data_IF_421727814272
#
_entry.id   IF_421727814272
#
_cell.length_a   1.000
_cell.length_b   1.000
_cell.length_c   1.000
_cell.angle_alpha   90.00
_cell.angle_beta   90.00
_cell.angle_gamma   90.00
#
_symmetry.space_group_name_H-M   'P 1'
#
loop_
_entity.id
_entity.type
_entity.pdbx_description
1 polymer ?
#
# COMPACT_ATOMS: atom_id res chain seq x y z
N UNK A 1 22.97 -18.57 29.30
CA UNK A 1 21.69 -17.96 28.07
C UNK A 1 22.48 -17.38 27.69
N UNK A 2 22.26 -16.67 26.19
CA UNK A 2 23.20 -15.81 25.64
C UNK A 2 22.07 -14.51 25.67
N UNK A 3 23.38 -13.38 26.01
CA UNK A 3 22.56 -12.14 26.16
C UNK A 3 21.85 -11.05 25.45
N UNK A 4 21.86 -12.03 23.81
CA UNK A 4 21.65 -11.53 22.86
C UNK A 4 20.15 -11.48 22.60
N UNK A 5 19.11 -12.33 23.21
CA UNK A 5 17.50 -12.75 23.25
C UNK A 5 17.02 -11.55 23.63
N UNK A 6 17.58 -10.61 24.56
CA UNK A 6 16.88 -9.48 24.83
C UNK A 6 15.94 -8.96 24.24
N UNK A 7 14.65 -8.69 24.41
CA UNK A 7 13.36 -7.51 23.51
C UNK A 7 13.49 -6.81 24.32
N UNK A 8 14.00 -5.07 23.51
CA UNK A 8 13.77 -3.92 23.98
C UNK A 8 12.80 -3.07 23.50
N UNK A 9 11.88 -3.63 21.81
CA UNK A 9 10.36 -2.85 21.93
C UNK A 9 9.69 -4.38 20.81
N UNK A 10 8.47 -4.33 21.44
CA UNK A 10 7.52 -5.40 20.95
C UNK A 10 6.34 -4.46 20.44
N UNK A 11 5.91 -4.68 19.10
CA UNK A 11 4.60 -4.34 18.66
C UNK A 11 3.87 -5.69 18.66
N UNK A 12 2.94 -5.75 19.87
CA UNK A 12 2.25 -6.97 20.28
C UNK A 12 1.44 -7.70 18.62
N UNK A 13 2.49 -8.87 18.35
CA UNK A 13 1.68 -9.67 17.21
C UNK A 13 2.01 -9.33 15.64
N UNK A 14 3.33 -8.25 15.75
CA UNK A 14 3.68 -7.93 14.40
C UNK A 14 5.13 -7.71 14.61
N UNK A 15 5.81 -7.11 15.64
CA UNK A 15 7.12 -7.54 15.17
C UNK A 15 7.93 -7.30 16.84
N UNK A 16 9.15 -8.16 16.87
CA UNK A 16 9.98 -7.72 17.92
C UNK A 16 11.29 -7.30 17.70
N UNK A 17 11.98 -6.24 18.54
CA UNK A 17 13.49 -5.62 18.32
C UNK A 17 13.74 -5.90 19.44
N UNK A 18 15.31 -6.59 19.35
CA UNK A 18 16.29 -7.36 20.10
C UNK A 18 17.47 -6.00 20.47
N UNK A 19 18.05 -6.14 21.52
CA UNK A 19 19.14 -5.15 22.40
C UNK A 19 20.24 -4.97 21.62
N UNK A 20 20.59 -6.33 20.90
CA UNK A 20 21.69 -6.37 19.90
C UNK A 20 21.18 -5.80 18.48
N UNK A 21 19.83 -5.20 17.92
CA UNK A 21 19.23 -4.34 16.78
C UNK A 21 19.05 -5.46 15.76
N UNK A 22 18.80 -6.85 15.91
CA UNK A 22 18.19 -7.67 15.12
C UNK A 22 16.37 -7.19 15.63
N UNK A 23 16.06 -7.69 14.76
CA UNK A 23 14.31 -7.53 14.63
C UNK A 23 13.60 -9.04 13.84
N UNK A 24 12.37 -9.52 14.48
CA UNK A 24 11.51 -10.74 14.00
C UNK A 24 10.24 -9.79 13.77
N UNK A 25 9.64 -10.16 12.46
CA UNK A 25 8.16 -9.89 12.01
C UNK A 25 7.28 -10.93 12.47
N UNK A 26 6.50 -10.81 13.46
CA UNK A 26 6.04 -12.27 13.67
C UNK A 26 4.74 -12.70 12.76
N UNK A 27 4.16 -11.59 11.82
CA UNK A 27 3.05 -11.98 10.78
C UNK A 27 3.28 -11.27 9.50
N UNK A 28 2.45 -11.85 8.85
CA UNK A 28 2.54 -11.44 7.04
C UNK A 28 3.92 -11.56 6.54
N UNK A 29 4.53 -12.07 6.84
CA UNK A 29 5.74 -13.04 6.36
C UNK A 29 5.63 -14.30 5.63
N UNK A 30 4.44 -14.20 5.12
CA UNK A 30 4.26 -15.75 4.42
C UNK A 30 3.88 -15.42 2.84
N UNK A 31 4.53 -16.20 2.03
CA UNK A 31 4.25 -15.89 0.79
C UNK A 31 3.66 -16.47 -0.06
N UNK A 32 2.73 -16.93 -1.20
CA UNK A 32 2.19 -17.99 -2.26
C UNK A 32 3.25 -17.51 -3.55
N UNK A 33 3.52 -18.32 -4.28
CA UNK A 33 4.03 -18.13 -5.76
C UNK A 33 2.86 -17.53 -6.44
N UNK A 34 3.54 -16.83 -7.47
CA UNK A 34 2.89 -16.10 -9.00
C UNK A 34 2.71 -17.55 -9.67
N UNK A 35 1.18 -17.57 -10.24
CA UNK A 35 1.00 -18.53 -11.02
C UNK A 35 -0.62 -18.30 -11.89
N UNK A 36 -1.47 -19.66 -11.74
CA UNK A 36 -3.02 -19.52 -12.53
C UNK A 36 -3.58 -19.96 -11.30
N UNK A 37 -4.25 -18.94 -10.98
CA UNK A 37 -5.42 -18.87 -9.76
C UNK A 37 -6.30 -19.77 -10.70
N UNK A 38 -6.29 -21.11 -9.80
CA UNK A 38 -7.52 -21.96 -10.18
C UNK A 38 -8.89 -21.97 -10.20
N UNK A 39 -9.46 -20.78 -9.28
CA UNK A 39 -10.59 -20.68 -9.01
C UNK A 39 -11.62 -19.80 -10.34
N UNK A 40 -10.63 -18.72 -10.43
CA UNK A 40 -10.51 -17.55 -11.31
C UNK A 40 -10.10 -17.64 -12.74
N UNK A 41 -9.09 -18.18 -12.81
CA UNK A 41 -8.14 -18.17 -14.10
C UNK A 41 -7.35 -17.12 -14.31
N UNK A 42 -7.16 -16.30 -13.02
CA UNK A 42 -6.66 -14.97 -13.24
C UNK A 42 -4.79 -16.13 -13.40
N UNK A 43 -4.40 -14.88 -13.92
CA UNK A 43 -2.87 -15.04 -14.03
C UNK A 43 -2.01 -14.08 -13.39
N UNK A 44 -1.24 -14.35 -12.41
CA UNK A 44 -0.19 -13.45 -12.02
C UNK A 44 1.47 -14.01 -12.52
N UNK A 45 2.46 -13.11 -12.26
CA UNK A 45 3.84 -13.14 -11.98
C UNK A 45 4.12 -11.71 -11.16
N UNK A 46 5.54 -12.13 -11.10
CA UNK A 46 6.57 -11.07 -10.19
C UNK A 46 7.26 -10.38 -11.34
N UNK A 47 7.45 -9.03 -11.11
CA UNK A 47 8.23 -8.18 -11.84
C UNK A 47 9.41 -7.34 -10.78
N UNK A 48 10.44 -7.13 -11.41
CA UNK A 48 11.26 -6.32 -10.72
C UNK A 48 10.94 -4.77 -11.62
N UNK A 49 10.93 -3.27 -10.59
CA UNK A 49 10.70 -2.61 -10.98
C UNK A 49 11.80 -1.45 -11.02
N UNK A 50 12.47 -1.73 -9.88
CA UNK A 50 13.36 -0.87 -9.67
C UNK A 50 14.74 -2.33 -9.23
N UNK A 51 16.10 -2.53 -10.20
CA UNK A 51 16.91 -3.43 -9.28
C UNK A 51 17.74 -2.89 -8.39
N UNK A 52 18.12 -1.33 -8.22
CA UNK A 52 18.83 -0.76 -7.38
C UNK A 52 18.22 -0.81 -5.83
N UNK A 53 16.64 -0.47 -5.79
CA UNK A 53 15.77 -0.29 -4.89
C UNK A 53 15.75 -1.47 -4.03
N UNK A 54 15.24 -2.28 -5.32
CA UNK A 54 14.47 -3.56 -4.75
C UNK A 54 13.42 -3.29 -5.03
N UNK A 55 12.76 -2.77 -5.84
CA UNK A 55 10.94 -2.90 -5.61
C UNK A 55 10.35 -3.39 -7.01
N UNK A 56 9.49 -4.32 -6.39
CA UNK A 56 9.34 -5.22 -7.29
C UNK A 56 7.59 -5.20 -7.33
N UNK A 57 6.59 -5.90 -8.35
CA UNK A 57 5.20 -5.92 -7.99
C UNK A 57 4.63 -7.01 -8.55
N UNK A 58 3.56 -7.59 -8.17
CA UNK A 58 2.65 -9.09 -8.46
C UNK A 58 1.82 -8.18 -9.20
N UNK A 59 1.68 -8.30 -10.88
CA UNK A 59 1.08 -8.77 -11.74
C UNK A 59 -0.77 -9.81 -11.44
N UNK A 60 -1.48 -8.83 -12.07
CA UNK A 60 -2.70 -9.97 -12.35
C UNK A 60 -3.18 -9.31 -13.66
N UNK A 61 -3.32 -10.49 -14.45
CA UNK A 61 -4.10 -10.62 -15.73
C UNK A 61 -5.64 -11.45 -15.35
N UNK A 62 -6.67 -10.93 -15.65
CA UNK A 62 -8.24 -11.46 -15.60
C UNK A 62 -7.97 -12.53 -17.31
N UNK A 63 -8.33 -13.67 -17.13
CA UNK A 63 -8.44 -14.77 -18.43
C UNK A 63 -9.57 -14.19 -18.77
N UNK A 64 -10.07 -13.56 -19.37
CA UNK A 64 -10.97 -12.73 -19.88
C UNK A 64 -10.31 -11.19 -20.49
N UNK A 65 -9.22 -10.68 -20.25
CA UNK A 65 -8.56 -9.98 -20.98
C UNK A 65 -8.12 -9.91 -22.12
N UNK A 66 -9.22 -9.92 -23.52
CA UNK A 66 -9.11 -10.05 -24.98
C UNK A 66 -8.77 -8.45 -25.28
N UNK A 67 -9.00 -7.31 -24.47
CA UNK A 67 -8.41 -6.04 -24.78
C UNK A 67 -7.98 -5.26 -23.71
N UNK A 68 -7.15 -4.05 -23.82
CA UNK A 68 -7.02 -3.08 -22.82
C UNK A 68 -8.25 -3.25 -21.97
N UNK A 69 -8.07 -3.19 -20.64
CA UNK A 69 -8.83 -3.10 -19.37
C UNK A 69 -8.33 -1.90 -18.34
N UNK A 70 -8.92 -1.28 -17.46
CA UNK A 70 -8.70 -0.24 -16.50
C UNK A 70 -8.30 -1.23 -16.06
N UNK A 71 -6.75 -0.28 -15.28
CA UNK A 71 -5.48 -0.50 -14.94
C UNK A 71 -5.67 -0.09 -12.90
N UNK A 72 -5.74 -1.04 -12.14
CA UNK A 72 -5.70 -0.75 -10.73
C UNK A 72 -3.89 -1.03 -10.01
N UNK A 73 -3.49 0.11 -9.86
CA UNK A 73 -2.18 0.13 -8.74
C UNK A 73 -2.56 -0.03 -7.40
N UNK A 74 -2.35 -1.43 -6.72
CA UNK A 74 -3.03 -1.69 -5.62
C UNK A 74 -1.46 -1.90 -4.31
N UNK A 75 -1.66 -0.56 -3.37
CA UNK A 75 -0.91 -0.93 -2.27
C UNK A 75 -1.52 -1.66 -1.01
N UNK A 76 -0.77 -2.54 -0.17
CA UNK A 76 -1.03 -3.35 0.47
C UNK A 76 -1.20 -2.77 1.87
N UNK A 77 -2.05 -3.24 2.90
CA UNK A 77 -1.82 -2.70 4.06
C UNK A 77 -0.87 -3.60 5.03
N UNK A 78 -0.85 -3.27 6.35
CA UNK A 78 -0.02 -3.78 7.23
C UNK A 78 0.97 -3.18 7.75
N UNK A 79 0.69 -1.35 7.85
CA UNK A 79 0.39 -0.65 9.11
C UNK A 79 2.39 -0.53 8.84
N UNK A 80 2.77 -0.30 7.37
CA UNK A 80 3.98 -0.02 6.51
C UNK A 80 5.15 -1.28 7.61
N UNK A 81 5.08 -1.99 8.10
CA UNK A 81 5.59 -2.78 8.27
C UNK A 81 5.96 -4.27 8.46
N UNK A 82 4.64 -4.60 7.70
CA UNK A 82 4.61 -6.33 7.29
C UNK A 82 3.44 -6.52 6.10
N UNK A 83 3.62 -7.67 5.86
CA UNK A 83 2.73 -8.01 4.64
C UNK A 83 3.70 -7.75 3.22
N UNK A 84 2.80 -8.07 2.22
CA UNK A 84 3.58 -8.23 0.92
C UNK A 84 2.73 -8.36 -0.50
N UNK A 85 2.37 -8.09 -1.40
CA UNK A 85 1.78 -8.43 -2.63
C UNK A 85 1.32 -10.00 -2.57
N UNK A 86 2.67 -10.66 -2.23
CA UNK A 86 3.01 -11.90 -2.09
C UNK A 86 2.02 -12.87 -1.39
N UNK A 87 1.95 -12.13 0.16
CA UNK A 87 0.97 -12.98 1.14
C UNK A 87 -0.26 -13.21 0.87
N UNK A 88 -0.01 -14.66 1.78
CA UNK A 88 -2.23 -15.17 1.15
C UNK A 88 -3.37 -14.24 0.82
N UNK A 89 -2.97 -13.09 2.24
CA UNK A 89 -4.26 -11.98 2.54
C UNK A 89 -4.24 -11.46 0.92
N UNK A 90 -3.47 -10.88 0.28
CA UNK A 90 -3.44 -9.39 -0.35
C UNK A 90 -2.93 -10.22 -1.82
N UNK A 91 -3.07 -11.37 -2.26
CA UNK A 91 -2.50 -12.32 -3.49
C UNK A 91 -4.34 -12.75 -3.57
N UNK A 92 -5.03 -13.08 -2.41
CA UNK A 92 -5.81 -13.85 -2.71
C UNK A 92 -6.93 -12.65 -3.14
N UNK A 93 -6.50 -11.58 -2.51
CA UNK A 93 -7.71 -10.75 -2.58
C UNK A 93 -7.28 -9.98 -3.80
N UNK A 94 -6.12 -10.04 -4.24
CA UNK A 94 -6.22 -9.39 -5.90
C UNK A 94 -6.74 -10.49 -6.97
N UNK A 95 -6.44 -11.60 -6.78
CA UNK A 95 -7.35 -12.66 -7.68
C UNK A 95 -8.68 -12.44 -7.89
N UNK A 96 -9.02 -12.18 -6.69
CA UNK A 96 -10.98 -12.10 -6.70
C UNK A 96 -10.89 -10.66 -7.21
N UNK A 97 -10.32 -9.18 -6.87
CA UNK A 97 -10.71 -8.10 -7.41
C UNK A 97 -10.41 -8.03 -8.88
N UNK A 98 -9.45 -9.06 -9.51
CA UNK A 98 -8.91 -8.82 -11.58
C UNK A 98 -10.29 -9.53 -12.02
N UNK A 99 -10.62 -10.91 -11.20
CA UNK A 99 -11.41 -11.53 -11.55
C UNK A 99 -13.00 -10.67 -11.74
N UNK A 100 -13.33 -10.43 -10.84
CA UNK A 100 -14.53 -10.05 -10.43
C UNK A 100 -14.96 -8.11 -11.19
N UNK A 101 -13.43 -7.42 -10.80
CA UNK A 101 -13.86 -5.75 -11.38
C UNK A 101 -13.21 -5.93 -12.91
N UNK A 102 -13.00 -7.44 -13.71
CA UNK A 102 -12.29 -7.43 -15.00
C UNK A 102 -10.96 -6.26 -15.09
N UNK A 103 -10.18 -6.24 -14.19
CA UNK A 103 -9.12 -5.24 -14.09
C UNK A 103 -7.68 -6.16 -14.45
N UNK A 104 -6.76 -5.02 -14.69
CA UNK A 104 -5.22 -5.43 -14.27
C UNK A 104 -4.95 -4.90 -13.60
N UNK A 105 -4.19 -5.38 -12.61
CA UNK A 105 -3.84 -5.20 -11.17
C UNK A 105 -2.12 -4.96 -11.67
N UNK A 106 -1.23 -3.87 -10.41
CA UNK A 106 0.06 -4.06 -10.31
C UNK A 106 0.13 -3.93 -8.93
N UNK A 107 -0.03 -4.76 -8.32
CA UNK A 107 0.08 -5.06 -6.62
C UNK A 107 1.52 -4.76 -6.32
N UNK A 108 2.03 -3.30 -5.74
CA UNK A 108 3.71 -2.99 -5.57
C UNK A 108 3.60 -3.69 -4.38
N UNK A 109 5.09 -4.36 -4.35
CA UNK A 109 5.85 -4.95 -3.17
C UNK A 109 7.08 -3.52 -2.74
N UNK A 110 6.21 -2.40 -2.39
CA UNK A 110 7.34 -1.21 -1.58
C UNK A 110 7.73 -1.86 -0.05
N UNK A 111 9.03 -1.26 0.27
CA UNK A 111 9.80 -1.16 1.43
C UNK A 111 9.19 -0.81 2.29
N UNK A 112 9.40 -2.00 3.55
CA UNK A 112 8.34 -1.61 4.75
C UNK A 112 9.75 -1.05 5.73
N UNK A 113 9.18 -0.73 6.74
CA UNK A 113 9.75 -0.56 7.92
C UNK A 113 10.10 -2.19 8.89
N UNK A 114 10.93 -2.10 9.92
CA UNK A 114 12.13 -1.04 10.27
C UNK A 114 13.59 -0.80 8.93
N UNK A 115 13.55 -1.25 8.34
CA UNK A 115 14.43 -1.77 7.44
C UNK A 115 14.43 -0.54 6.32
N UNK A 116 13.39 -0.22 6.42
CA UNK A 116 12.91 1.03 5.57
C UNK A 116 11.88 1.83 6.09
N UNK A 117 11.84 2.46 7.04
CA UNK A 117 11.25 3.84 7.70
C UNK A 117 10.10 4.65 6.63
N UNK A 118 8.82 4.92 6.81
CA UNK A 118 8.31 6.09 6.24
C UNK A 118 9.24 7.19 6.21
N UNK A 119 9.63 7.90 5.19
CA UNK A 119 8.30 8.16 3.55
C UNK A 119 8.69 7.17 2.67
N UNK A 120 9.97 6.24 2.95
CA UNK A 120 10.51 5.07 1.56
C UNK A 120 9.74 4.54 0.88
N UNK A 121 8.28 3.68 1.86
CA UNK A 121 7.32 3.03 0.78
C UNK A 121 6.41 4.35 -0.03
N UNK A 122 6.04 5.37 0.18
CA UNK A 122 5.86 6.27 -0.36
C UNK A 122 6.57 6.81 -1.76
N UNK A 123 7.75 6.93 -1.43
CA UNK A 123 9.08 6.46 -3.01
C UNK A 123 9.04 5.69 -4.10
N UNK A 124 9.02 4.67 -2.80
CA UNK A 124 9.32 3.74 -3.48
C UNK A 124 7.69 3.11 -4.60
N UNK A 125 6.69 3.23 -4.02
CA UNK A 125 4.89 3.29 -4.92
C UNK A 125 4.98 4.81 -6.14
N UNK A 126 5.62 5.92 -5.63
CA UNK A 126 5.88 6.73 -6.68
C UNK A 126 6.81 6.17 -7.61
N UNK A 127 7.97 5.60 -7.41
CA UNK A 127 8.77 4.80 -8.26
C UNK A 127 7.62 3.68 -9.24
N UNK A 128 6.93 2.87 -8.49
CA UNK A 128 6.68 2.11 -9.08
C UNK A 128 5.35 2.65 -10.61
N UNK A 129 4.89 4.05 -9.84
CA UNK A 129 3.58 4.43 -10.91
C UNK A 129 4.94 5.52 -11.93
N UNK A 130 5.67 5.99 -11.73
CA UNK A 130 6.68 6.29 -12.63
C UNK A 130 6.76 4.98 -13.57
N UNK A 131 7.12 3.95 -13.33
CA UNK A 131 7.67 2.77 -14.30
C UNK A 131 6.10 2.63 -15.35
N UNK A 132 5.05 2.00 -14.47
CA UNK A 132 3.92 1.87 -15.46
C UNK A 132 3.60 2.90 -16.10
N UNK A 133 3.69 4.17 -16.12
CA UNK A 133 3.43 5.40 -16.69
C UNK A 133 4.52 5.65 -17.68
N UNK A 134 5.81 5.00 -17.30
CA UNK A 134 6.35 5.15 -18.50
C UNK A 134 6.61 3.96 -19.60
N UNK A 135 7.19 3.77 -20.19
CA UNK A 135 7.55 2.33 -21.57
C UNK A 135 8.31 1.79 -20.83
N UNK A 136 7.77 1.47 -20.13
CA UNK A 136 8.51 -0.10 -18.83
C UNK A 136 8.05 -1.34 -20.42
N UNK A 137 9.18 -2.16 -20.07
CA UNK A 137 9.19 -3.35 -20.99
C UNK A 137 7.98 -4.39 -21.00
N UNK A 138 7.20 -4.20 -19.75
CA UNK A 138 6.39 -5.09 -19.38
C UNK A 138 5.07 -5.25 -20.33
N UNK A 139 4.90 -6.35 -21.20
CA UNK A 139 4.11 -7.04 -22.05
C UNK A 139 2.33 -6.87 -21.42
N UNK A 140 2.40 -7.23 -20.39
CA UNK A 140 1.24 -7.35 -19.98
C UNK A 140 0.41 -5.83 -19.12
N UNK A 141 1.03 -4.96 -19.48
CA UNK A 141 1.26 -3.58 -19.06
C UNK A 141 0.71 -2.80 -20.51
N UNK A 142 1.74 -2.94 -21.31
CA UNK A 142 1.43 -2.54 -22.67
C UNK A 142 0.23 -3.37 -23.43
N UNK A 143 0.28 -4.09 -23.50
CA UNK A 143 -0.56 -4.95 -24.14
C UNK A 143 -2.17 -4.78 -23.60
N UNK A 144 -2.25 -5.29 -22.26
CA UNK A 144 -3.44 -5.34 -21.51
C UNK A 144 -4.17 -4.07 -21.05
N UNK A 145 -3.07 -3.39 -20.47
CA UNK A 145 -3.95 -1.72 -19.71
C UNK A 145 -3.72 -0.49 -20.47
N UNK A 146 -5.07 0.07 -19.68
CA UNK A 146 -5.35 1.31 -20.34
C UNK A 146 -5.11 2.20 -19.21
N UNK A 147 -3.72 3.02 -19.51
CA UNK A 147 -3.76 3.90 -18.89
C UNK A 147 -4.18 5.27 -18.98
N UNK A 148 -5.31 4.99 -19.66
CA UNK A 148 -6.74 6.10 -19.35
C UNK A 148 -7.41 5.96 -18.51
N UNK A 149 -7.58 4.80 -17.82
CA UNK A 149 -8.33 4.54 -17.26
C UNK A 149 -7.72 4.16 -15.47
N UNK A 150 -7.07 4.52 -15.36
CA UNK A 150 -6.23 4.71 -13.78
C UNK A 150 -6.75 4.53 -12.80
N UNK A 151 -6.67 3.17 -11.64
CA UNK A 151 -7.07 4.17 -10.44
C UNK A 151 -6.21 3.74 -9.68
N UNK A 152 -5.66 3.78 -8.34
CA UNK A 152 -5.30 3.74 -7.09
C UNK A 152 -6.38 3.13 -6.47
N UNK A 153 -5.62 2.15 -5.73
CA UNK A 153 -6.18 1.18 -4.36
C UNK A 153 -5.20 0.77 -3.08
N UNK A 154 -5.85 0.96 -1.85
CA UNK A 154 -5.14 0.19 -1.01
C UNK A 154 -6.07 0.15 0.19
N UNK A 155 -5.16 -0.72 1.30
CA UNK A 155 -6.37 -0.90 2.94
C UNK A 155 -5.35 -0.74 3.63
N UNK A 156 -5.82 0.26 4.90
CA UNK A 156 -4.94 0.54 6.12
C UNK A 156 -3.98 1.28 5.35
N UNK A 157 -3.11 1.09 5.76
CA UNK A 157 -1.76 2.02 5.55
C UNK A 157 -1.50 2.05 3.88
N UNK A 158 -2.51 1.03 3.21
CA UNK A 158 -1.80 1.17 1.51
C UNK A 158 -2.82 2.01 1.05
N UNK A 159 -3.84 2.05 1.37
CA UNK A 159 -4.96 3.64 1.44
C UNK A 159 -4.21 4.96 1.52
N UNK A 160 -3.77 4.79 2.91
CA UNK A 160 -2.86 6.08 2.76
C UNK A 160 -1.37 6.08 1.89
N UNK A 161 -1.12 5.34 1.16
CA UNK A 161 -0.13 5.52 0.54
C UNK A 161 -0.77 5.63 -1.17
N UNK A 162 -1.78 5.40 -1.23
CA UNK A 162 -2.92 5.34 -2.28
C UNK A 162 -3.46 7.14 -2.53
N UNK A 163 -3.76 7.93 -1.19
CA UNK A 163 -3.91 8.88 -1.17
C UNK A 163 -2.76 9.63 -1.20
N UNK A 164 -1.82 9.75 -0.91
CA UNK A 164 -0.57 10.51 -1.24
C UNK A 164 -0.37 10.48 -2.52
N UNK A 165 -0.07 9.45 -3.16
CA UNK A 165 0.20 9.10 -4.38
C UNK A 165 -0.96 9.71 -5.43
N UNK A 166 -2.25 9.86 -5.09
CA UNK A 166 -3.12 10.63 -5.78
C UNK A 166 -2.42 11.92 -5.78
N UNK A 167 -2.70 12.77 -4.54
CA UNK A 167 -2.01 14.16 -4.83
C UNK A 167 -1.03 14.51 -5.14
N UNK A 168 0.10 13.13 -5.06
CA UNK A 168 1.32 13.63 -6.25
C UNK A 168 0.99 13.58 -7.63
N UNK A 169 0.38 12.83 -8.17
CA UNK A 169 -0.15 13.14 -9.90
C UNK A 169 -0.15 14.55 -9.90
N UNK A 170 -0.95 15.44 -9.15
CA UNK A 170 -1.39 16.91 -9.24
C UNK A 170 -0.19 17.45 -9.07
N UNK A 171 0.71 16.97 -8.21
CA UNK A 171 1.84 18.46 -7.52
C UNK A 171 3.08 18.28 -8.33
N UNK A 172 3.36 16.75 -8.92
CA UNK A 172 4.59 16.90 -9.26
C UNK A 172 4.79 16.67 -10.86
N UNK A 173 5.34 16.99 -11.47
CA UNK A 173 5.82 17.54 -13.05
C UNK A 173 7.43 17.13 -13.57
N UNK A 174 7.16 16.02 -13.86
CA UNK A 174 6.63 15.78 -15.53
C UNK A 174 5.02 15.64 -15.33
N UNK A 175 4.11 15.54 -16.02
CA UNK A 175 2.57 14.98 -16.07
C UNK A 175 3.01 13.60 -16.32
N UNK A 176 2.77 12.22 -15.85
CA UNK A 176 2.88 11.38 -16.01
C UNK A 176 1.70 10.94 -17.37
N UNK A 177 2.09 9.53 -18.01
CA UNK A 177 1.51 9.31 -19.28
C UNK A 177 0.04 8.40 -18.62
N UNK A 178 -0.13 9.17 -17.71
CA UNK A 178 -1.50 7.90 -17.31
C UNK A 178 -2.73 9.08 -16.62
N UNK A 179 -3.89 8.47 -16.96
CA UNK A 179 -5.15 9.20 -16.73
C UNK A 179 -5.98 8.71 -15.38
N UNK A 180 -5.42 9.47 -14.48
CA UNK A 180 -6.10 8.91 -12.58
C UNK A 180 -7.09 9.19 -12.85
N UNK A 181 -7.95 7.94 -12.88
CA UNK A 181 -9.77 8.13 -12.62
C UNK A 181 -10.40 8.32 -11.39
N UNK A 182 -9.75 7.90 -10.53
CA UNK A 182 -10.16 7.65 -9.01
C UNK A 182 -9.22 6.92 -8.14
N UNK A 183 -9.59 7.39 -6.98
CA UNK A 183 -8.76 6.41 -5.91
C UNK A 183 -9.76 5.30 -4.69
N UNK A 184 -9.62 4.37 -4.57
CA UNK A 184 -10.77 3.46 -3.45
C UNK A 184 -9.21 3.47 -2.10
N UNK A 185 -10.38 3.57 -1.23
CA UNK A 185 -9.49 4.04 0.02
C UNK A 185 -10.37 2.83 1.18
N UNK A 186 -9.75 2.16 1.23
CA UNK A 186 -10.29 0.63 2.31
C UNK A 186 -9.69 0.91 3.71
N UNK A 187 -10.43 1.51 4.37
CA UNK A 187 -9.84 1.65 5.96
C UNK A 187 -8.93 2.54 6.40
N UNK A 188 -9.13 3.42 5.22
CA UNK A 188 -7.83 4.41 5.69
C UNK A 188 -7.02 4.57 6.98
N UNK A 189 -5.93 4.11 7.03
CA UNK A 189 -4.56 4.30 8.01
C UNK A 189 -4.29 6.12 8.07
N UNK A 190 -5.74 7.09 8.35
CA UNK A 190 -5.34 8.22 8.83
C UNK A 190 -5.58 8.46 10.17
N UNK A 191 -4.91 9.63 10.58
CA UNK A 191 -4.91 9.11 12.13
C UNK A 191 -4.71 11.29 12.90
N UNK A 192 -5.35 11.75 13.83
CA UNK A 192 -4.87 13.01 14.27
C UNK A 192 -4.54 12.67 16.00
N UNK A 193 -4.29 13.96 15.85
CA UNK A 193 -3.85 14.58 17.56
C UNK A 193 -5.42 14.77 18.08
N UNK A 194 -6.10 15.61 17.39
CA UNK A 194 -7.81 15.94 18.08
C UNK A 194 -8.19 14.63 17.55
N UNK A 195 -9.36 13.96 18.03
CA UNK A 195 -9.78 13.04 18.11
C UNK A 195 -11.66 13.60 17.32
N UNK A 196 -11.71 12.67 16.53
CA UNK A 196 -13.02 12.25 15.86
C UNK A 196 -13.62 11.47 16.42
N UNK A 197 -15.16 11.23 16.65
CA UNK A 197 -15.92 10.41 16.98
C UNK A 197 -15.54 9.48 17.94
N UNK A 198 -15.53 8.45 17.58
CA UNK A 198 -15.43 7.32 18.58
C UNK A 198 -13.82 6.63 19.05
N UNK A 199 -13.01 7.66 18.13
CA UNK A 199 -11.33 7.16 18.23
C UNK A 199 -11.06 7.43 19.76
N UNK A 200 -11.20 8.43 20.49
CA UNK A 200 -10.83 8.54 22.09
C UNK A 200 -11.33 7.58 22.98
N UNK A 201 -11.97 6.69 22.62
CA UNK A 201 -12.12 5.49 23.44
C UNK A 201 -11.75 4.86 23.54
N UNK A 202 -11.50 3.99 22.19
CA UNK A 202 -11.32 3.17 21.44
C UNK A 202 -10.27 1.90 22.08
N UNK A 203 -10.11 0.65 22.25
CA UNK A 203 -9.47 0.32 23.05
C UNK A 203 -7.75 -0.36 22.18
N UNK A 204 -8.02 -0.51 20.66
CA UNK A 204 -6.83 -0.38 19.83
C UNK A 204 -6.06 0.60 19.84
N UNK A 205 -6.14 2.18 20.19
CA UNK A 205 -5.68 3.38 20.22
C UNK A 205 -3.78 2.98 20.52
N UNK A 206 -3.69 3.10 21.27
CA UNK A 206 -2.25 3.20 21.97
C UNK A 206 -1.37 2.11 20.81
N UNK A 207 -1.91 0.76 20.58
CA UNK A 207 -1.42 -0.04 19.42
C UNK A 207 -1.44 0.66 18.35
N UNK A 208 -2.24 1.14 17.50
CA UNK A 208 -2.52 2.46 16.06
C UNK A 208 -1.15 3.50 16.48
N UNK A 209 -0.85 3.89 16.98
CA UNK A 209 -0.27 5.31 17.41
C UNK A 209 1.37 4.19 18.11
N UNK A 210 1.68 3.55 18.64
CA UNK A 210 2.92 2.50 18.61
C UNK A 210 3.49 2.13 16.94
N UNK A 211 2.16 1.84 16.17
CA UNK A 211 2.27 1.27 14.80
C UNK A 211 2.79 2.49 14.22
N UNK A 212 2.25 3.77 14.15
CA UNK A 212 3.02 4.89 13.73
C UNK A 212 4.13 4.99 13.79
N UNK A 213 4.27 5.47 15.59
CA UNK A 213 5.86 6.09 15.70
C UNK A 213 7.10 4.69 15.53
N UNK A 214 6.57 3.96 15.66
CA UNK A 214 7.61 2.53 15.28
C UNK A 214 7.69 2.57 13.48
N UNK A 215 7.17 3.01 12.76
CA UNK A 215 7.13 3.03 11.15
C UNK A 215 7.76 4.30 10.67
N UNK A 216 7.17 5.15 11.49
CA UNK A 216 7.93 6.53 10.82
C UNK A 216 8.72 7.21 12.32
N UNK A 217 10.08 7.01 12.75
CA UNK A 217 10.66 7.27 13.93
C UNK A 217 11.19 8.62 13.72
N UNK A 218 10.67 9.26 12.90
CA UNK A 218 11.22 10.44 12.14
C UNK A 218 10.16 11.80 12.51
N UNK A 219 8.51 10.78 12.84
CA UNK A 219 7.47 12.05 12.40
C UNK A 219 7.60 13.21 13.32
N UNK A 220 6.90 13.87 13.07
CA UNK A 220 6.32 15.15 13.89
C UNK A 220 5.27 14.65 14.58
N UNK A 221 4.77 13.43 15.07
CA UNK A 221 3.88 13.10 15.74
C UNK A 221 2.76 12.34 15.28
N UNK A 222 1.39 12.54 15.84
CA UNK A 222 0.05 12.40 15.26
C UNK A 222 -0.45 12.73 14.73
N UNK A 223 0.19 14.38 14.51
CA UNK A 223 -0.16 15.84 13.66
C UNK A 223 0.59 15.41 12.28
N UNK A 224 0.99 14.74 12.46
CA UNK A 224 2.36 14.66 10.96
C UNK A 224 1.63 14.52 9.96
N UNK A 225 1.70 14.67 8.81
CA UNK A 225 1.03 15.20 7.18
C UNK A 225 0.95 14.07 6.34
N UNK A 226 2.03 13.19 6.92
CA UNK A 226 1.84 11.89 6.15
C UNK A 226 0.56 10.82 6.58
N UNK A 227 0.07 11.15 7.81
CA UNK A 227 -1.29 10.27 7.93
C UNK A 227 -2.54 11.31 8.47
N UNK A 228 -2.12 12.29 8.92
CA UNK A 228 -3.22 13.48 9.23
C UNK A 228 -3.48 14.12 7.37
N UNK A 229 -4.65 13.69 6.72
CA UNK A 229 -4.76 14.69 5.53
C UNK A 229 -5.45 16.40 6.24
N UNK A 230 -5.53 16.82 7.20
CA UNK A 230 -5.93 17.81 7.80
C UNK A 230 -4.91 18.51 7.67
N UNK A 231 -3.80 18.28 8.01
CA UNK A 231 -2.16 18.46 8.16
C UNK A 231 -1.38 18.91 6.45
N UNK A 232 -1.89 18.09 5.68
CA UNK A 232 -0.98 18.06 4.60
C UNK A 232 -1.68 19.38 3.48
N UNK A 233 -0.84 20.06 3.56
CA UNK A 233 -0.73 21.46 2.83
C UNK A 233 -0.88 21.12 1.41
N UNK A 234 -0.84 19.79 0.70
CA UNK A 234 -0.81 19.69 -0.50
C UNK A 234 -1.89 18.75 -0.41
N UNK A 235 -3.29 18.83 0.21
CA UNK A 235 -4.29 17.64 0.10
C UNK A 235 -5.20 18.51 -0.78
N UNK A 236 -5.20 19.43 -1.52
CA UNK A 236 -6.07 20.09 -2.80
C UNK A 236 -5.32 19.81 -4.02
N UNK A 237 -4.49 19.59 -4.15
CA UNK A 237 -3.51 18.87 -4.93
C UNK A 237 -4.13 17.66 -5.78
N UNK A 238 -4.70 16.95 -4.72
CA UNK A 238 -5.26 15.29 -4.89
C UNK A 238 -5.92 15.67 -6.12
N UNK A 239 -5.72 15.14 -7.20
CA UNK A 239 -5.36 14.96 -8.49
C UNK A 239 -6.60 13.33 -9.40
N UNK A 240 -7.44 13.34 -8.89
CA UNK A 240 -8.44 12.40 -9.32
C UNK A 240 -10.19 12.38 -9.26
N UNK A 241 -10.90 11.97 -9.97
CA UNK A 241 -12.17 12.51 -10.69
C UNK A 241 -13.13 11.69 -9.67
N UNK A 242 -12.76 10.52 -8.87
CA UNK A 242 -13.64 10.32 -7.80
C UNK A 242 -13.32 9.41 -6.96
N UNK A 243 -13.46 9.62 -5.73
CA UNK A 243 -12.61 8.90 -4.71
C UNK A 243 -14.06 8.34 -3.93
N UNK A 244 -13.97 6.62 -4.00
CA UNK A 244 -14.49 5.81 -2.73
C UNK A 244 -13.23 5.64 -1.51
N UNK A 245 -14.45 5.70 -0.39
CA UNK A 245 -13.97 5.40 0.69
C UNK A 245 -14.71 4.60 1.66
N UNK A 246 -14.38 3.46 1.64
CA UNK A 246 -14.81 2.26 2.34
C UNK A 246 -14.46 2.14 4.09
N UNK A 247 -15.33 2.94 4.71
CA UNK A 247 -15.36 2.34 6.38
C UNK A 247 -15.96 1.17 6.99
N UNK A 248 -15.97 0.38 7.74
CA UNK A 248 -16.88 -0.19 8.90
C UNK A 248 -16.78 0.42 10.32
N UNK A 249 -18.18 0.12 10.24
CA UNK A 249 -18.76 0.67 11.89
C UNK A 249 -17.95 0.49 12.91
N UNK A 250 -16.83 -0.38 12.73
CA UNK A 250 -16.16 -1.50 14.11
C UNK A 250 -14.82 -0.86 14.05
N UNK A 251 -14.37 -0.16 13.12
CA UNK A 251 -12.60 0.10 12.30
C UNK A 251 -12.54 1.86 13.82
N UNK A 252 -11.03 1.30 13.83
CA UNK A 252 -10.95 2.79 14.58
C UNK A 252 -11.10 3.51 14.09
N UNK A 253 -10.81 3.42 12.58
CA UNK A 253 -10.49 4.93 11.99
C UNK A 253 -11.96 5.07 10.98
N UNK A 254 -13.00 4.68 11.78
CA UNK A 254 -14.62 5.63 11.54
C UNK A 254 -14.74 6.80 11.59
N UNK A 255 -13.36 7.75 12.05
CA UNK A 255 -13.61 9.28 12.92
C UNK A 255 -13.74 10.05 11.53
#
# INVERSE_FOLDING_TARGET
MDSSDKIVKEIRGIIRVYEDGRFQKLTGTDVLPAGIDPSSGVQSKDVVISPETNISARLYLPKTATKKLPLLIYFHGGGFIIESPFSPLYHNFSNLVAAESNVVIVSVDYRTAPEHPVPTCLNDSWEAIKWVAGNCPEPWINDYADLENVFFAGDSAGATIAHHMAIRVGSENPRLSINLQGIILLHPYFWGADRIGSEGEHPWKPFMEDVWMFAHPRTSGLDDQLINPDKDPKVSDLRCSKVLVCVAEKDIFEG
#
